data_IF_774383314847
#
_entry.id   IF_774383314847
#
_cell.length_a   1.000
_cell.length_b   1.000
_cell.length_c   1.000
_cell.angle_alpha   90.00
_cell.angle_beta   90.00
_cell.angle_gamma   90.00
#
_symmetry.space_group_name_H-M   'P 1'
#
loop_
_entity.id
_entity.type
_entity.pdbx_description
1 polymer ?
#
# COMPACT_ATOMS: atom_id res chain seq x y z
N UNK A 1 4.30 -5.47 18.18
CA UNK A 1 4.85 -4.49 18.20
C UNK A 1 6.42 -5.35 16.87
N UNK A 2 5.81 -5.45 16.03
CA UNK A 2 6.67 -5.69 14.73
C UNK A 2 6.63 -4.68 14.13
N UNK A 3 8.32 -4.62 13.59
CA UNK A 3 9.33 -3.54 13.32
C UNK A 3 9.06 -3.36 11.55
N UNK A 4 8.60 -2.42 10.95
CA UNK A 4 8.21 -2.47 9.85
C UNK A 4 9.32 -1.90 8.86
N UNK A 5 9.67 -3.34 8.28
CA UNK A 5 11.15 -2.85 7.16
C UNK A 5 10.29 -3.48 5.70
N UNK A 6 9.79 -1.96 5.87
CA UNK A 6 9.75 -2.60 3.59
C UNK A 6 11.17 -2.19 3.31
N UNK A 7 11.98 -3.20 2.13
CA UNK A 7 13.23 -2.80 1.65
C UNK A 7 13.85 -1.62 1.63
N UNK A 8 15.01 -1.19 1.86
CA UNK A 8 15.57 0.41 1.75
C UNK A 8 15.33 0.31 0.21
N UNK A 9 14.74 2.05 0.47
CA UNK A 9 15.04 2.50 -1.25
C UNK A 9 15.80 3.24 -1.90
N UNK A 10 16.54 2.69 -1.22
CA UNK A 10 17.79 2.80 -2.21
C UNK A 10 18.08 2.00 -3.08
N UNK A 11 17.73 0.54 -3.46
CA UNK A 11 17.77 -0.43 -4.69
C UNK A 11 16.69 -0.59 -5.83
N UNK A 12 15.55 0.82 -5.55
CA UNK A 12 14.71 0.35 -6.51
C UNK A 12 14.76 1.47 -7.47
N UNK A 13 14.58 0.70 -9.15
CA UNK A 13 14.74 1.45 -9.86
C UNK A 13 14.01 3.00 -10.17
N UNK A 14 14.68 3.66 -10.76
CA UNK A 14 14.55 5.25 -11.31
C UNK A 14 13.20 5.47 -10.92
N UNK A 15 12.43 4.38 -11.87
CA UNK A 15 11.09 4.48 -12.68
C UNK A 15 10.10 4.16 -11.76
N UNK A 16 10.34 2.94 -10.91
CA UNK A 16 9.67 2.86 -9.75
C UNK A 16 9.25 3.81 -8.47
N UNK A 17 10.59 4.76 -8.65
CA UNK A 17 10.75 6.00 -7.14
C UNK A 17 10.15 7.00 -7.77
N UNK A 18 10.22 7.22 -9.29
CA UNK A 18 9.39 8.28 -10.00
C UNK A 18 7.76 7.93 -9.61
N UNK A 19 7.56 6.37 -10.00
CA UNK A 19 6.13 6.41 -9.83
C UNK A 19 5.30 6.27 -8.36
N UNK A 20 6.50 5.89 -7.33
CA UNK A 20 5.61 5.85 -6.15
C UNK A 20 5.45 7.60 -5.73
N UNK A 21 6.76 8.31 -6.26
CA UNK A 21 6.14 9.80 -5.98
C UNK A 21 4.80 10.39 -6.43
N UNK A 22 4.82 9.95 -7.65
CA UNK A 22 3.34 10.09 -8.67
C UNK A 22 2.12 9.77 -7.94
N UNK A 23 2.14 8.58 -7.48
CA UNK A 23 1.85 7.82 -6.79
C UNK A 23 1.19 8.84 -5.17
N UNK A 24 2.19 9.19 -4.58
CA UNK A 24 1.91 9.40 -3.09
C UNK A 24 1.26 11.07 -3.41
N UNK A 25 1.85 11.73 -4.46
CA UNK A 25 1.25 12.87 -4.97
C UNK A 25 -0.28 13.01 -5.36
N UNK A 26 -0.64 11.57 -6.23
CA UNK A 26 -2.26 11.26 -6.70
C UNK A 26 -2.92 11.23 -5.44
N UNK A 27 -2.47 10.65 -4.54
CA UNK A 27 -3.20 10.13 -2.91
C UNK A 27 -3.93 11.18 -2.82
N UNK A 28 -2.31 11.76 -2.01
CA UNK A 28 -2.70 13.22 -1.10
C UNK A 28 -3.70 14.02 -1.82
N UNK A 29 -3.98 14.24 -3.22
CA UNK A 29 -4.61 15.34 -3.82
C UNK A 29 -6.18 15.21 -4.26
N UNK A 30 -6.71 13.41 -4.04
CA UNK A 30 -7.70 13.03 -4.67
C UNK A 30 -8.19 12.31 -3.12
N UNK A 31 -7.50 11.09 -2.73
CA UNK A 31 -8.12 10.29 -1.87
C UNK A 31 -7.86 10.26 -0.16
N UNK A 32 -6.72 11.17 -0.33
CA UNK A 32 -6.22 11.36 1.29
C UNK A 32 -7.77 11.63 2.20
N UNK A 33 -8.33 13.05 1.73
CA UNK A 33 -9.23 13.71 2.63
C UNK A 33 -10.38 12.94 2.73
N UNK A 34 -10.58 12.21 1.61
CA UNK A 34 -11.88 10.99 1.89
C UNK A 34 -11.48 9.99 2.34
N UNK A 35 -10.15 9.33 2.91
CA UNK A 35 -10.09 7.58 3.79
C UNK A 35 -9.74 8.15 4.85
N UNK A 36 -9.14 9.50 5.21
CA UNK A 36 -8.59 10.17 6.35
C UNK A 36 -9.53 9.89 7.50
N UNK A 37 -9.51 9.13 8.95
CA UNK A 37 -10.31 9.28 9.50
C UNK A 37 -9.68 9.57 10.98
N UNK A 38 -10.23 10.08 12.15
CA UNK A 38 -9.97 10.40 13.38
C UNK A 38 -8.52 9.42 13.79
N UNK A 39 -8.86 8.50 13.50
CA UNK A 39 -7.54 7.65 13.87
C UNK A 39 -6.48 7.30 12.82
N UNK A 40 -6.32 8.47 11.58
CA UNK A 40 -5.57 8.18 10.89
C UNK A 40 -6.23 7.20 9.19
N UNK A 41 -5.24 6.61 8.83
CA UNK A 41 -5.64 5.59 7.62
C UNK A 41 -6.56 4.80 7.68
N UNK A 42 -7.30 3.95 7.23
CA UNK A 42 -7.92 2.79 7.50
C UNK A 42 -6.99 1.21 7.96
N UNK A 43 -7.17 0.64 8.44
CA UNK A 43 -6.43 -0.51 8.83
C UNK A 43 -6.31 -1.48 8.08
N UNK A 44 -7.19 -1.86 6.87
CA UNK A 44 -7.04 -2.27 5.88
C UNK A 44 -5.90 -1.56 4.67
N UNK A 45 -5.54 -0.45 5.19
CA UNK A 45 -5.03 0.37 3.97
C UNK A 45 -3.55 0.34 4.59
N UNK A 46 -2.91 -0.29 3.32
CA UNK A 46 -1.35 -0.55 3.24
C UNK A 46 -0.65 0.30 2.71
N UNK A 47 -0.90 1.00 1.77
CA UNK A 47 0.26 1.92 1.40
C UNK A 47 0.89 1.22 0.14
N UNK A 48 2.49 1.24 -0.06
CA UNK A 48 3.23 0.54 -0.80
C UNK A 48 3.85 -0.38 -0.12
N UNK A 49 3.12 -1.68 -0.60
CA UNK A 49 3.42 -2.89 -0.24
C UNK A 49 3.13 -3.74 -1.34
N UNK A 50 4.64 -5.13 -1.50
CA UNK A 50 4.49 -5.70 -2.25
C UNK A 50 3.51 -6.68 -2.23
N UNK A 51 3.42 -7.00 -3.36
CA UNK A 51 2.33 -8.54 -4.07
C UNK A 51 2.70 -9.76 -2.60
N UNK A 52 4.34 -10.03 -2.71
CA UNK A 52 4.70 -10.81 -1.76
C UNK A 52 4.35 -10.72 -0.55
N UNK A 53 4.47 -9.24 0.21
CA UNK A 53 4.37 -9.20 1.60
C UNK A 53 2.62 -8.80 1.71
N UNK A 54 2.47 -8.42 0.94
CA UNK A 54 0.35 -8.89 0.97
C UNK A 54 -0.25 -10.35 0.52
N UNK A 55 0.55 -11.07 0.50
CA UNK A 55 0.16 -12.09 0.13
C UNK A 55 0.25 -13.11 1.42
N UNK A 56 1.27 -12.61 2.20
CA UNK A 56 2.01 -13.21 3.73
C UNK A 56 0.83 -12.41 4.66
N UNK A 57 0.79 -11.38 4.42
CA UNK A 57 -0.65 -10.74 5.47
C UNK A 57 -1.97 -11.69 5.41
N UNK A 58 -2.02 -11.91 4.28
CA UNK A 58 -3.47 -12.30 3.90
C UNK A 58 -3.36 -13.97 4.56
N UNK A 59 -2.44 -14.76 4.23
CA UNK A 59 -1.94 -16.05 4.16
C UNK A 59 -2.97 -16.69 5.15
N UNK A 60 -2.72 -15.76 6.45
CA UNK A 60 -3.36 -16.53 7.98
C UNK A 60 -4.82 -15.72 8.69
N UNK A 61 -5.32 -14.78 7.38
CA UNK A 61 -6.47 -14.13 7.94
C UNK A 61 -7.54 -15.62 7.33
N UNK A 62 -9.19 -14.87 8.28
CA UNK A 62 -10.50 -15.99 7.48
C UNK A 62 -10.76 -15.74 6.35
N UNK A 63 -10.81 -16.35 5.31
CA UNK A 63 -11.81 -16.13 4.11
C UNK A 63 -12.43 -14.64 4.18
N UNK A 64 -12.22 -14.03 3.13
CA UNK A 64 -13.18 -12.53 3.51
C UNK A 64 -12.46 -11.57 3.29
N UNK A 65 -11.04 -11.54 4.34
CA UNK A 65 -10.43 -10.36 4.48
C UNK A 65 -9.76 -10.00 3.20
N UNK A 66 -9.49 -8.73 3.68
CA UNK A 66 -9.04 -8.04 2.14
C UNK A 66 -8.27 -6.84 2.75
N UNK A 67 -7.00 -6.70 1.87
CA UNK A 67 -6.40 -5.35 2.40
C UNK A 67 -6.48 -4.32 0.83
N UNK A 68 -6.21 -2.96 0.92
CA UNK A 68 -5.84 -2.12 0.01
C UNK A 68 -4.64 -1.87 -0.22
N UNK A 69 -3.87 -1.73 -1.19
CA UNK A 69 -2.21 -1.43 -1.51
C UNK A 69 -2.46 -0.24 -2.65
N UNK A 70 -1.27 0.78 -3.27
CA UNK A 70 -0.97 1.27 -4.23
C UNK A 70 -0.17 -0.20 -5.04
N UNK A 71 -0.46 0.24 -6.45
CA UNK A 71 -0.63 -0.56 -7.43
C UNK A 71 1.16 -0.42 -8.31
N UNK A 72 1.92 -1.51 -8.00
CA UNK A 72 3.24 -1.47 -8.25
C UNK A 72 3.55 -0.69 -9.76
N UNK A 73 2.98 -0.46 -10.26
CA UNK A 73 3.11 -0.58 -12.09
C UNK A 73 2.14 0.89 -12.60
N UNK A 74 1.49 0.75 -11.39
CA UNK A 74 0.14 2.10 -12.42
C UNK A 74 0.10 3.22 -10.85
N UNK A 75 -0.54 4.14 -11.41
CA UNK A 75 -1.07 5.59 -10.30
C UNK A 75 -2.60 4.64 -9.81
N UNK A 76 -2.95 3.80 -9.00
CA UNK A 76 -3.56 3.71 -8.51
C UNK A 76 -3.78 2.57 -7.25
N UNK A 77 -4.90 2.19 -6.84
CA UNK A 77 -5.21 0.76 -5.83
C UNK A 77 -5.35 -0.62 -6.51
N UNK A 78 -4.71 -1.60 -5.34
CA UNK A 78 -5.08 -2.50 -6.01
C UNK A 78 -5.67 -3.05 -4.60
N UNK A 79 -6.91 -4.33 -4.76
CA UNK A 79 -7.63 -4.93 -3.95
C UNK A 79 -6.95 -6.25 -3.61
N UNK A 80 -6.41 -6.69 -2.46
CA UNK A 80 -5.82 -8.00 -2.95
C UNK A 80 -6.80 -8.81 -1.39
N UNK A 81 -7.38 -10.06 -1.73
CA UNK A 81 -8.37 -11.04 -1.01
C UNK A 81 -7.91 -12.24 -0.73
N UNK A 82 -7.92 -12.95 0.44
CA UNK A 82 -8.40 -14.04 0.62
C UNK A 82 -9.41 -14.85 0.46
#
# INVERSE_FOLDING_TARGET
PGSWQSPPEGDLPPELVALRAQTRLWFEQTQARRLRTELGLPAWFHGFVSRRETEQLLQDQPLGCFLVRFSESTVGFVLSYR
#
